data_IF_126804563993
#
_entry.id   IF_126804563993
#
_cell.length_a   1.000
_cell.length_b   1.000
_cell.length_c   1.000
_cell.angle_alpha   90.00
_cell.angle_beta   90.00
_cell.angle_gamma   90.00
#
_symmetry.space_group_name_H-M   'P 1'
#
loop_
_entity.id
_entity.type
_entity.pdbx_description
1 polymer ?
#
# COMPACT_ATOMS: atom_id res chain seq x y z
N UNK A 1 -22.54 -31.80 -33.26
CA UNK A 1 -20.81 -31.83 -33.84
C UNK A 1 -20.52 -30.59 -34.76
N UNK A 2 -21.02 -30.10 -35.49
CA UNK A 2 -20.68 -29.06 -36.19
C UNK A 2 -20.69 -27.30 -35.68
N UNK A 3 -21.33 -27.26 -34.73
CA UNK A 3 -21.76 -25.96 -33.95
C UNK A 3 -20.37 -25.80 -32.97
N UNK A 4 -19.18 -26.48 -32.77
CA UNK A 4 -18.28 -26.71 -31.82
C UNK A 4 -17.19 -25.99 -32.89
N UNK A 5 -17.13 -26.26 -33.93
CA UNK A 5 -15.66 -25.68 -34.71
C UNK A 5 -16.18 -23.79 -35.44
N UNK A 6 -17.29 -23.46 -35.00
CA UNK A 6 -17.61 -22.15 -35.04
C UNK A 6 -17.61 -21.25 -34.47
N UNK A 7 -17.40 -21.99 -32.57
CA UNK A 7 -17.60 -21.20 -31.56
C UNK A 7 -16.13 -21.76 -30.67
N UNK A 8 -15.29 -21.48 -31.41
CA UNK A 8 -13.80 -22.04 -30.35
C UNK A 8 -13.94 -20.96 -29.40
N UNK A 9 -14.95 -19.68 -29.07
CA UNK A 9 -14.83 -19.04 -28.13
C UNK A 9 -16.09 -19.68 -26.47
N UNK A 10 -16.25 -20.72 -26.79
CA UNK A 10 -17.51 -20.87 -25.82
C UNK A 10 -17.30 -22.57 -25.05
N UNK A 11 -15.89 -23.10 -25.31
CA UNK A 11 -15.02 -24.15 -24.68
C UNK A 11 -14.40 -24.47 -23.88
N UNK A 12 -14.81 -24.26 -22.68
CA UNK A 12 -13.98 -24.94 -21.35
C UNK A 12 -13.29 -23.07 -20.58
N UNK A 13 -13.31 -23.13 -18.86
CA UNK A 13 -12.50 -22.59 -18.44
C UNK A 13 -11.35 -22.84 -18.57
N UNK A 14 -10.50 -21.73 -18.89
CA UNK A 14 -9.18 -21.75 -19.72
C UNK A 14 -7.98 -22.10 -18.47
N UNK A 15 -7.64 -23.48 -18.47
CA UNK A 15 -6.39 -23.94 -17.62
C UNK A 15 -5.73 -23.08 -17.64
N UNK A 16 -4.95 -22.45 -18.34
CA UNK A 16 -4.24 -21.48 -19.13
C UNK A 16 -4.43 -20.26 -18.24
N UNK A 17 -5.66 -19.33 -17.84
CA UNK A 17 -5.87 -18.44 -16.92
C UNK A 17 -5.47 -18.10 -15.30
N UNK A 18 -5.72 -19.79 -15.00
CA UNK A 18 -5.85 -20.23 -13.70
C UNK A 18 -4.31 -19.93 -13.38
N UNK A 19 -3.37 -20.66 -14.60
CA UNK A 19 -1.76 -21.03 -14.19
C UNK A 19 -1.50 -19.53 -13.92
N UNK A 20 -2.12 -18.65 -15.32
CA UNK A 20 -1.12 -17.55 -15.28
C UNK A 20 -1.42 -16.76 -14.09
N UNK A 21 -2.70 -16.83 -13.05
CA UNK A 21 -2.71 -16.12 -11.79
C UNK A 21 -2.35 -16.62 -10.72
N UNK A 22 -1.86 -17.92 -10.72
CA UNK A 22 -0.96 -18.54 -9.85
C UNK A 22 0.30 -17.98 -9.84
N UNK A 23 1.19 -17.74 -11.17
CA UNK A 23 2.11 -17.51 -11.07
C UNK A 23 2.39 -15.93 -10.92
N UNK A 24 1.35 -15.24 -11.44
CA UNK A 24 1.39 -13.80 -10.97
C UNK A 24 1.47 -13.43 -9.65
N UNK A 25 0.21 -14.21 -8.99
CA UNK A 25 0.46 -14.41 -7.58
C UNK A 25 2.19 -14.52 -6.49
N UNK A 26 2.45 -15.84 -7.38
CA UNK A 26 3.28 -16.42 -6.74
C UNK A 26 4.98 -15.26 -7.00
N UNK A 27 4.86 -14.89 -8.17
CA UNK A 27 6.11 -13.28 -8.26
C UNK A 27 5.49 -12.38 -7.40
N UNK A 28 4.45 -12.12 -6.92
CA UNK A 28 4.34 -11.06 -6.25
C UNK A 28 4.45 -11.56 -4.87
N UNK A 29 4.04 -12.63 -4.12
CA UNK A 29 4.67 -13.01 -2.98
C UNK A 29 6.19 -13.22 -2.84
N UNK A 30 7.30 -13.61 -3.78
CA UNK A 30 8.51 -13.45 -4.16
C UNK A 30 8.85 -11.86 -4.15
N UNK A 31 8.30 -11.03 -4.30
CA UNK A 31 8.71 -9.78 -4.33
C UNK A 31 8.46 -9.01 -3.14
N UNK A 32 7.20 -9.31 -2.34
CA UNK A 32 6.90 -9.24 -1.23
C UNK A 32 8.05 -9.61 -0.11
N UNK A 33 8.37 -11.19 0.00
CA UNK A 33 9.27 -11.49 0.64
C UNK A 33 10.64 -10.90 0.66
N UNK A 34 11.32 -10.39 -0.89
CA UNK A 34 12.20 -10.15 -1.28
C UNK A 34 12.41 -8.43 -0.57
N UNK A 35 11.37 -7.77 -0.47
CA UNK A 35 11.37 -6.59 0.20
C UNK A 35 11.15 -6.16 1.51
N UNK A 36 10.72 -7.39 2.09
CA UNK A 36 10.26 -7.25 3.27
C UNK A 36 11.56 -7.37 4.24
N UNK A 37 12.84 -8.12 3.47
CA UNK A 37 13.99 -8.33 4.53
C UNK A 37 14.06 -9.96 5.70
N UNK A 38 13.31 -9.80 6.26
CA UNK A 38 12.93 -10.81 7.00
C UNK A 38 11.44 -11.76 6.54
N UNK A 39 11.66 -13.12 6.85
CA UNK A 39 10.65 -13.81 6.53
C UNK A 39 9.59 -13.46 7.60
N UNK A 40 9.33 -13.37 8.85
CA UNK A 40 8.31 -12.68 9.75
C UNK A 40 7.37 -11.75 8.98
N UNK A 41 8.20 -10.38 8.47
CA UNK A 41 7.11 -9.35 8.00
C UNK A 41 6.80 -9.74 7.00
N UNK A 42 7.77 -10.18 5.84
CA UNK A 42 7.35 -10.75 4.99
C UNK A 42 5.87 -11.63 4.74
N UNK A 43 5.48 -12.94 5.67
CA UNK A 43 4.45 -13.58 5.99
C UNK A 43 3.29 -12.83 6.51
N UNK A 44 3.52 -11.77 7.60
CA UNK A 44 2.46 -10.71 8.24
C UNK A 44 2.30 -9.85 6.85
N UNK A 45 2.89 -9.46 5.76
CA UNK A 45 2.65 -8.46 4.40
C UNK A 45 1.68 -9.61 3.61
N UNK A 46 2.39 -10.77 3.22
CA UNK A 46 1.70 -11.57 2.34
C UNK A 46 0.51 -12.09 3.02
N UNK A 47 -0.22 -12.36 4.65
CA UNK A 47 -1.25 -12.65 4.79
C UNK A 47 -2.04 -11.58 4.56
N UNK A 48 -1.52 -10.32 5.15
CA UNK A 48 -2.62 -9.22 4.94
C UNK A 48 -2.84 -8.87 3.59
N UNK A 49 -2.02 -8.86 2.57
CA UNK A 49 -2.57 -8.75 1.07
C UNK A 49 -3.63 -9.72 0.70
N UNK A 50 -3.44 -10.89 1.08
CA UNK A 50 -4.00 -11.97 0.72
C UNK A 50 -5.54 -11.74 1.26
N UNK A 51 -5.43 -11.63 2.63
CA UNK A 51 -6.72 -11.37 3.42
C UNK A 51 -7.58 -10.05 2.85
N UNK A 52 -6.78 -8.98 2.43
CA UNK A 52 -6.95 -7.58 1.69
C UNK A 52 -7.92 -7.98 0.22
N UNK A 53 -7.46 -8.79 -0.37
CA UNK A 53 -7.75 -9.66 -1.81
C UNK A 53 -9.18 -9.77 -1.60
N UNK A 54 -9.01 -11.31 -0.60
CA UNK A 54 -10.20 -12.01 -0.13
C UNK A 54 -11.35 -11.19 0.23
N UNK A 55 -11.43 -10.44 1.25
CA UNK A 55 -12.57 -9.13 1.96
C UNK A 55 -12.51 -8.29 0.36
N UNK A 56 -12.19 -7.67 -0.34
CA UNK A 56 -12.55 -6.88 -1.59
C UNK A 56 -13.15 -7.89 -2.80
N UNK A 57 -12.97 -9.70 -3.02
CA UNK A 57 -13.63 -10.29 -3.74
C UNK A 57 -14.98 -10.53 -3.18
N UNK A 58 -14.90 -10.66 -1.89
CA UNK A 58 -16.17 -10.93 -0.94
C UNK A 58 -17.38 -9.34 -1.21
N UNK A 59 -16.69 -8.57 -0.52
CA UNK A 59 -17.70 -7.40 -1.29
C UNK A 59 -17.89 -7.07 -2.61
N UNK A 60 -16.84 -7.39 -3.70
CA UNK A 60 -17.50 -7.22 -5.06
C UNK A 60 -18.72 -8.26 -5.04
N UNK A 61 -18.65 -9.54 -4.87
CA UNK A 61 -19.77 -10.37 -4.88
C UNK A 61 -20.79 -10.52 -4.42
N UNK A 62 -20.80 -9.73 -3.33
CA UNK A 62 -21.95 -8.77 -2.87
C UNK A 62 -22.87 -7.93 -3.07
N UNK A 63 -22.04 -7.01 -3.65
CA UNK A 63 -22.27 -6.01 -4.70
C UNK A 63 -23.11 -6.66 -5.80
N UNK A 64 -22.51 -7.38 -6.45
CA UNK A 64 -23.05 -7.93 -7.84
C UNK A 64 -24.34 -8.51 -7.59
N UNK A 65 -24.52 -9.41 -6.57
CA UNK A 65 -25.68 -10.28 -5.77
C UNK A 65 -26.54 -9.33 -5.59
N UNK A 66 -26.43 -8.24 -4.71
CA UNK A 66 -27.22 -7.34 -4.83
C UNK A 66 -28.06 -6.62 -5.89
N UNK A 67 -26.75 -6.17 -6.27
CA UNK A 67 -27.32 -5.46 -7.87
C UNK A 67 -28.46 -6.51 -8.90
N UNK A 68 -28.30 -7.82 -8.53
CA UNK A 68 -29.11 -9.03 -9.21
C UNK A 68 -30.23 -8.83 -8.76
N UNK A 69 -30.24 -8.48 -7.28
CA UNK A 69 -31.56 -8.89 -6.87
C UNK A 69 -32.54 -7.72 -6.51
N UNK A 70 -31.91 -6.67 -6.80
CA UNK A 70 -32.81 -5.15 -7.15
C UNK A 70 -33.18 -5.01 -8.44
N UNK A 71 -32.99 -6.28 -9.80
CA UNK A 71 -33.11 -6.22 -10.92
C UNK A 71 -34.51 -7.10 -11.15
N UNK A 72 -34.75 -8.20 -10.31
CA UNK A 72 -35.79 -10.00 -9.98
C UNK A 72 -37.04 -8.52 -9.62
N UNK A 73 -36.68 -7.36 -8.72
CA UNK A 73 -37.66 -6.76 -8.01
C UNK A 73 -38.46 -5.90 -9.07
N UNK A 74 -39.05 -5.96 -9.98
CA UNK A 74 -39.59 -5.33 -11.01
C UNK A 74 -40.08 -3.97 -11.37
N UNK A 75 -40.24 -3.04 -9.91
CA UNK A 75 -40.31 -1.69 -9.63
C UNK A 75 -39.25 -0.61 -9.51
N UNK A 76 -38.70 -1.14 -9.34
CA UNK A 76 -37.07 -0.09 -8.84
C UNK A 76 -36.01 0.62 -10.48
N UNK A 77 -36.60 0.09 -11.23
CA UNK A 77 -35.87 0.75 -12.61
C UNK A 77 -36.41 1.23 -14.13
N UNK A 78 -38.28 1.72 -13.61
CA UNK A 78 -38.89 2.13 -14.40
C UNK A 78 -38.41 3.59 -14.86
N UNK A 79 -37.55 3.79 -14.33
CA UNK A 79 -37.06 5.19 -15.11
C UNK A 79 -35.88 5.65 -15.53
N UNK A 80 -34.76 4.75 -14.84
CA UNK A 80 -33.56 5.06 -15.17
C UNK A 80 -33.46 4.14 -16.86
N UNK A 81 -32.45 5.14 -17.37
CA UNK A 81 -32.45 4.69 -19.21
C UNK A 81 -31.73 3.54 -19.47
N UNK A 82 -32.36 2.60 -20.47
CA UNK A 82 -31.69 1.25 -20.83
C UNK A 82 -30.49 0.90 -20.78
N UNK A 83 -29.37 1.98 -20.64
CA UNK A 83 -28.16 1.75 -20.29
C UNK A 83 -27.71 1.02 -19.11
N UNK A 84 -28.45 1.66 -17.95
CA UNK A 84 -27.76 1.00 -16.73
C UNK A 84 -28.53 -0.69 -16.94
N UNK A 85 -29.85 -0.72 -17.24
CA UNK A 85 -30.16 -2.25 -17.29
C UNK A 85 -29.02 -3.03 -17.56
N UNK A 86 -28.19 -2.56 -19.04
CA UNK A 86 -27.43 -3.45 -19.79
C UNK A 86 -26.13 -3.51 -19.05
N UNK A 87 -25.61 -2.26 -18.41
CA UNK A 87 -24.28 -2.32 -17.47
C UNK A 87 -24.45 -3.32 -16.92
N UNK A 88 -25.65 -3.35 -15.74
CA UNK A 88 -26.19 -4.41 -14.68
C UNK A 88 -25.68 -5.68 -15.02
N UNK A 89 -26.80 -5.94 -16.56
CA UNK A 89 -26.67 -7.07 -17.05
C UNK A 89 -25.29 -7.91 -17.40
N UNK A 90 -24.38 -6.95 -17.67
CA UNK A 90 -23.07 -7.50 -18.39
C UNK A 90 -22.22 -7.82 -17.14
N UNK A 91 -22.45 -7.35 -15.64
CA UNK A 91 -21.13 -7.77 -14.94
C UNK A 91 -22.03 -8.72 -14.67
N UNK A 92 -23.28 -9.01 -13.85
CA UNK A 92 -23.86 -10.70 -13.90
C UNK A 92 -23.19 -11.79 -14.91
N UNK A 93 -23.38 -11.39 -16.55
CA UNK A 93 -22.95 -12.43 -17.10
C UNK A 93 -21.71 -12.89 -17.23
N UNK A 94 -20.48 -11.66 -16.50
CA UNK A 94 -19.23 -12.31 -16.54
C UNK A 94 -19.28 -11.92 -15.10
N UNK A 95 -19.35 -12.70 -14.26
CA UNK A 95 -19.44 -12.10 -12.26
C UNK A 95 -17.91 -12.17 -12.45
N UNK A 96 -17.23 -13.59 -12.60
CA UNK A 96 -16.21 -13.92 -12.41
C UNK A 96 -14.78 -12.62 -12.50
N UNK A 97 -14.73 -12.64 -13.83
CA UNK A 97 -14.23 -11.27 -14.85
C UNK A 97 -14.60 -9.78 -13.89
N UNK A 98 -15.47 -8.99 -13.76
CA UNK A 98 -15.82 -8.32 -13.24
C UNK A 98 -15.19 -8.05 -11.44
N UNK A 99 -15.76 -9.00 -10.73
CA UNK A 99 -14.74 -9.15 -9.70
C UNK A 99 -13.35 -9.36 -9.66
N UNK A 100 -12.50 -10.06 -10.41
CA UNK A 100 -11.29 -9.71 -10.73
C UNK A 100 -10.76 -8.48 -11.01
N UNK A 101 -11.49 -7.68 -12.02
CA UNK A 101 -11.36 -6.16 -12.27
C UNK A 101 -11.47 -5.15 -11.06
N UNK A 102 -12.56 -5.11 -10.09
CA UNK A 102 -13.00 -4.79 -9.15
C UNK A 102 -11.83 -4.76 -8.11
N UNK A 103 -11.66 -6.03 -7.66
CA UNK A 103 -10.19 -6.42 -6.74
C UNK A 103 -9.04 -5.65 -7.22
N UNK A 104 -8.80 -5.93 -8.48
CA UNK A 104 -7.92 -4.92 -8.89
C UNK A 104 -7.47 -3.50 -8.73
N UNK A 105 -8.66 -2.82 -9.22
CA UNK A 105 -8.86 -1.46 -8.83
C UNK A 105 -8.93 -1.56 -7.79
N UNK A 106 -9.63 -1.89 -6.90
CA UNK A 106 -9.54 -1.83 -5.20
C UNK A 106 -8.57 -1.64 -4.28
N UNK A 107 -7.49 -3.05 -4.81
CA UNK A 107 -6.16 -2.83 -4.54
C UNK A 107 -5.25 -2.17 -5.23
N UNK A 108 -5.13 -1.42 -6.52
CA UNK A 108 -4.38 -0.23 -6.77
C UNK A 108 -5.24 1.25 -5.62
N UNK A 109 -6.46 1.33 -5.50
CA UNK A 109 -6.60 2.48 -4.66
C UNK A 109 -6.41 2.25 -2.91
N UNK A 110 -6.44 1.22 -2.65
CA UNK A 110 -5.81 0.79 -1.32
C UNK A 110 -4.46 1.40 -1.33
N UNK A 111 -3.87 0.82 -2.41
CA UNK A 111 -2.30 1.04 -2.16
C UNK A 111 -1.89 2.81 -2.15
N UNK A 112 -2.97 3.67 -2.94
CA UNK A 112 -2.63 4.69 -2.82
C UNK A 112 -3.08 5.45 -1.53
N UNK A 113 -3.99 4.84 -0.83
CA UNK A 113 -4.41 5.51 0.17
C UNK A 113 -3.56 5.08 0.94
N UNK A 114 -3.07 3.88 1.18
CA UNK A 114 -2.35 3.56 2.24
C UNK A 114 -1.11 4.24 2.16
N UNK A 115 -0.59 4.64 1.17
CA UNK A 115 1.32 5.24 0.71
C UNK A 115 0.73 6.92 0.95
N UNK A 116 -0.17 7.41 0.38
CA UNK A 116 -0.60 9.13 1.37
C UNK A 116 -0.79 8.83 2.84
N UNK A 117 -1.41 7.88 3.48
CA UNK A 117 -2.16 7.59 4.93
C UNK A 117 -0.22 7.80 5.47
N UNK A 118 0.36 6.85 5.09
CA UNK A 118 1.59 6.63 5.95
C UNK A 118 2.56 7.50 6.04
N UNK A 119 2.88 8.08 4.91
CA UNK A 119 3.39 9.51 4.35
C UNK A 119 3.24 10.85 5.42
N UNK A 120 1.91 10.61 5.34
CA UNK A 120 1.34 11.88 6.77
C UNK A 120 1.86 11.08 8.13
N UNK A 121 1.18 10.12 8.40
CA UNK A 121 1.92 9.50 9.75
C UNK A 121 3.34 9.58 9.93
N UNK A 122 4.26 9.21 9.12
CA UNK A 122 5.04 9.35 8.99
C UNK A 122 5.99 10.86 9.55
N UNK A 123 5.52 11.86 8.28
CA UNK A 123 5.55 13.33 8.62
C UNK A 123 5.39 13.31 9.90
N UNK A 124 4.45 12.92 10.77
CA UNK A 124 3.49 13.74 12.07
C UNK A 124 4.69 12.91 12.78
N UNK A 125 5.15 11.67 13.14
CA UNK A 125 5.28 10.88 13.77
C UNK A 125 7.42 11.78 14.18
N UNK A 126 7.71 12.24 12.68
CA UNK A 126 8.98 12.62 13.14
C UNK A 126 9.04 13.90 13.44
N UNK A 127 7.91 14.47 13.09
CA UNK A 127 7.51 16.18 13.78
C UNK A 127 7.54 16.07 15.09
N UNK A 128 7.21 15.05 15.68
CA UNK A 128 6.47 14.36 17.45
C UNK A 128 7.81 13.98 18.31
N UNK A 129 8.50 13.54 17.21
CA UNK A 129 10.04 13.45 18.04
C UNK A 129 10.62 14.11 18.22
N UNK A 130 10.85 15.73 17.06
CA UNK A 130 11.89 16.80 17.61
C UNK A 130 10.79 18.08 18.21
N UNK A 131 11.57 17.81 19.63
CA UNK A 131 10.81 18.72 20.48
C UNK A 131 10.60 20.36 19.83
N UNK A 132 9.55 21.13 20.37
CA UNK A 132 9.39 22.19 19.72
C UNK A 132 10.50 23.33 19.76
N UNK A 133 11.40 23.16 21.01
CA UNK A 133 12.65 23.96 20.94
C UNK A 133 14.06 22.89 20.82
N UNK A 134 13.97 22.16 19.52
CA UNK A 134 15.04 21.21 19.11
C UNK A 134 16.27 22.21 18.36
N UNK A 135 17.60 22.04 18.90
CA UNK A 135 18.21 23.35 17.81
C UNK A 135 18.95 22.67 16.36
N UNK A 136 17.95 23.95 15.72
CA UNK A 136 18.00 23.72 14.51
C UNK A 136 19.50 24.21 13.75
N UNK A 137 20.70 24.49 14.83
CA UNK A 137 21.76 25.23 14.24
C UNK A 137 22.94 24.18 15.07
N UNK A 138 24.02 23.32 14.15
CA UNK A 138 24.91 22.56 14.73
C UNK A 138 25.86 23.35 14.09
N UNK A 139 27.03 23.28 14.85
CA UNK A 139 28.43 23.64 14.85
C UNK A 139 29.44 22.37 15.35
N UNK A 140 29.97 21.92 14.22
CA UNK A 140 30.86 20.82 14.51
C UNK A 140 32.04 21.40 13.98
N UNK A 141 33.04 20.29 14.45
CA UNK A 141 34.48 20.49 14.08
C UNK A 141 35.30 21.55 14.65
N UNK A 142 35.07 22.09 16.06
CA UNK A 142 35.56 22.86 16.64
C UNK A 142 36.69 22.53 17.54
N UNK A 143 38.09 23.23 16.69
CA UNK A 143 39.26 22.65 17.11
C UNK A 143 39.41 23.57 18.74
N UNK A 144 40.14 22.97 19.62
CA UNK A 144 40.16 22.72 21.16
C UNK A 144 40.82 24.49 21.35
N UNK A 145 41.07 24.94 20.82
CA UNK A 145 42.50 25.97 20.35
C UNK A 145 41.23 27.28 20.04
N UNK A 146 40.01 26.99 19.59
CA UNK A 146 39.16 27.52 18.86
C UNK A 146 38.09 27.96 19.94
N UNK A 147 37.65 27.01 20.86
CA UNK A 147 36.35 26.92 22.13
C UNK A 147 35.98 28.28 22.38
N UNK A 148 36.78 28.61 22.92
CA UNK A 148 37.39 30.02 23.56
C UNK A 148 36.67 31.45 23.15
N UNK A 149 37.10 31.20 21.36
CA UNK A 149 37.34 32.25 20.66
C UNK A 149 35.27 31.96 20.20
N UNK A 150 35.04 30.77 19.75
CA UNK A 150 33.56 30.79 19.43
C UNK A 150 32.93 31.17 20.26
N UNK A 151 33.00 30.37 21.92
CA UNK A 151 32.22 30.81 23.05
C UNK A 151 31.74 32.38 23.04
N UNK A 152 32.62 32.51 22.98
CA UNK A 152 32.27 34.71 23.34
C UNK A 152 31.72 34.81 22.08
N UNK A 153 31.94 34.66 21.04
CA UNK A 153 31.12 35.21 19.52
C UNK A 153 29.92 34.61 20.09
N UNK A 154 29.55 33.39 20.08
CA UNK A 154 28.04 33.02 20.57
C UNK A 154 27.41 33.76 21.72
N UNK A 155 27.95 34.05 22.71
CA UNK A 155 27.45 34.72 23.88
C UNK A 155 27.36 35.95 23.45
N UNK A 156 28.10 36.84 22.76
CA UNK A 156 27.97 38.13 21.77
C UNK A 156 26.59 38.27 21.30
N UNK A 157 26.20 37.11 20.89
CA UNK A 157 25.10 37.14 19.28
C UNK A 157 23.63 36.73 20.69
N UNK A 158 23.91 36.95 22.05
CA UNK A 158 22.66 36.39 22.73
C UNK A 158 22.64 34.25 22.85
N UNK A 159 23.37 33.74 22.18
CA UNK A 159 23.12 32.43 21.96
C UNK A 159 23.93 31.91 23.35
N UNK A 160 23.40 30.96 24.50
CA UNK A 160 23.78 30.40 25.47
C UNK A 160 23.89 29.07 25.17
N UNK A 161 24.79 28.41 24.96
CA UNK A 161 25.25 26.88 24.34
C UNK A 161 26.70 26.37 25.20
N UNK A 162 26.20 24.67 25.51
CA UNK A 162 27.17 24.33 26.11
C UNK A 162 27.69 23.64 24.95
N UNK A 163 28.67 23.67 24.74
CA UNK A 163 29.96 23.23 23.70
C UNK A 163 30.74 21.49 24.33
N UNK A 164 30.15 20.69 23.20
CA UNK A 164 30.50 19.08 23.71
C UNK A 164 31.17 18.81 23.20
N UNK A 165 32.61 18.09 23.54
CA UNK A 165 33.82 17.44 22.68
C UNK A 165 33.32 16.34 21.71
N UNK A 166 33.97 16.55 20.93
CA UNK A 166 33.31 15.82 19.80
C UNK A 166 34.46 14.32 19.84
N UNK A 167 33.57 12.96 20.28
CA UNK A 167 34.52 11.94 20.62
C UNK A 167 34.02 11.34 19.09
N UNK A 168 34.76 10.64 18.68
CA UNK A 168 34.91 9.70 17.42
C UNK A 168 34.74 8.37 18.57
N UNK A 169 33.65 7.66 17.50
CA UNK A 169 33.12 5.86 18.46
C UNK A 169 33.00 5.31 17.00
N UNK A 170 33.29 4.17 17.24
CA UNK A 170 33.48 3.10 16.31
C UNK A 170 32.05 1.71 16.99
N UNK A 171 31.09 2.33 15.87
CA UNK A 171 29.90 1.33 15.91
C UNK A 171 30.54 -0.13 15.81
N UNK A 172 30.47 -0.76 16.62
CA UNK A 172 30.91 -2.31 16.50
C UNK A 172 29.90 -3.17 16.84
N UNK A 173 28.82 -3.05 17.66
CA UNK A 173 28.10 -3.44 17.63
C UNK A 173 26.29 -2.86 17.91
N UNK A 174 25.41 -3.81 17.65
CA UNK A 174 23.83 -3.51 18.25
C UNK A 174 23.53 -4.58 18.83
N UNK A 175 22.93 -4.29 19.95
CA UNK A 175 21.99 -5.64 20.90
C UNK A 175 22.82 -7.11 20.72
N UNK A 176 24.69 -6.72 20.68
CA UNK A 176 25.40 -8.37 21.44
C UNK A 176 25.43 -8.59 19.65
N UNK A 177 25.26 -8.16 18.27
CA UNK A 177 25.16 -8.66 17.30
C UNK A 177 25.89 -7.51 16.22
#
# INVERSE_FOLDING_TARGET
>A
PTLRVLRRELGSPQGGTVVGYLLGFLALAGLMFWVAGEVELGAYVLGGFTLAMLLFALAARIAIRLAAALRGSGRAVSGAGIGWRYGLASLERRASASVVQIVALALGFMALLLLTSIRGDLLDAWRRAVPADAPNRFVVNIQPEQVGRVQTALLAQGVSTELAPMVRGRLMRINGV
#
